data_IF_052235046015
#
_entry.id   IF_052235046015
#
_cell.length_a   1.000
_cell.length_b   1.000
_cell.length_c   1.000
_cell.angle_alpha   90.00
_cell.angle_beta   90.00
_cell.angle_gamma   90.00
#
_symmetry.space_group_name_H-M   'P 1'
#
loop_
_entity.id
_entity.type
_entity.pdbx_description
1 polymer ?
#
# COMPACT_ATOMS: atom_id res chain seq x y z
N UNK A 1 6.77 -1.95 -19.48
CA UNK A 1 7.58 -1.35 -19.26
C UNK A 1 7.69 0.34 -19.24
N UNK A 2 6.41 0.76 -20.50
CA UNK A 2 6.00 2.31 -20.12
C UNK A 2 5.31 3.29 -19.33
N UNK A 3 4.76 1.81 -18.78
CA UNK A 3 3.60 2.45 -17.51
C UNK A 3 4.65 2.47 -16.41
N UNK A 4 5.48 2.01 -16.10
CA UNK A 4 6.50 1.59 -14.81
C UNK A 4 7.43 2.90 -15.05
N UNK A 5 7.70 3.67 -16.09
CA UNK A 5 8.57 5.02 -16.74
C UNK A 5 7.72 5.75 -15.82
N UNK A 6 6.24 5.45 -16.62
CA UNK A 6 5.25 6.90 -16.48
C UNK A 6 5.33 7.07 -14.79
N UNK A 7 5.33 5.77 -14.15
CA UNK A 7 4.68 5.98 -12.82
C UNK A 7 6.12 6.16 -11.92
N UNK A 8 7.39 5.80 -12.28
CA UNK A 8 8.93 6.58 -12.13
C UNK A 8 8.91 8.26 -11.85
N UNK A 9 8.46 8.60 -13.02
CA UNK A 9 8.37 9.84 -13.58
C UNK A 9 7.47 10.20 -12.81
N UNK A 10 6.31 9.92 -12.49
CA UNK A 10 5.27 10.56 -11.41
C UNK A 10 5.96 10.90 -10.14
N UNK A 11 6.53 9.84 -9.61
CA UNK A 11 6.87 9.99 -8.12
C UNK A 11 8.04 10.51 -7.67
N UNK A 12 9.45 10.99 -8.97
CA UNK A 12 10.12 11.45 -9.74
C UNK A 12 9.77 13.36 -8.91
N UNK A 13 8.55 13.45 -10.01
CA UNK A 13 7.93 14.94 -9.59
C UNK A 13 7.39 15.02 -8.28
N UNK A 14 7.38 14.17 -7.45
CA UNK A 14 6.10 13.81 -6.15
C UNK A 14 4.39 14.55 -6.75
N UNK A 15 3.97 13.87 -7.97
CA UNK A 15 2.84 13.77 -8.31
C UNK A 15 1.82 12.54 -7.70
N UNK A 16 0.67 12.65 -6.87
CA UNK A 16 0.33 12.00 -6.22
C UNK A 16 -1.06 11.62 -6.78
N UNK A 17 -0.90 10.23 -6.35
CA UNK A 17 -1.84 9.35 -7.63
C UNK A 17 -3.54 9.94 -7.00
N UNK A 18 -4.49 9.91 -7.66
CA UNK A 18 -5.92 10.10 -7.83
C UNK A 18 -6.57 10.08 -6.64
N UNK A 19 -6.99 10.48 -6.15
CA UNK A 19 -7.89 10.09 -4.54
C UNK A 19 -9.35 9.75 -4.81
N UNK A 20 -10.23 8.72 -4.45
CA UNK A 20 -11.24 9.09 -4.73
C UNK A 20 -12.17 10.02 -3.71
N UNK A 21 -13.15 10.90 -3.94
CA UNK A 21 -13.99 12.02 -3.73
C UNK A 21 -13.93 11.62 -2.42
N UNK A 22 -13.82 12.83 -1.37
CA UNK A 22 -13.80 12.80 0.19
C UNK A 22 -12.75 11.30 0.63
N UNK A 23 -12.18 11.19 -0.14
CA UNK A 23 -10.95 10.35 0.56
C UNK A 23 -9.38 11.49 0.61
N UNK A 24 -8.87 11.18 1.67
CA UNK A 24 -7.58 11.84 1.79
C UNK A 24 -6.90 10.91 2.41
N UNK A 25 -5.05 10.98 2.23
CA UNK A 25 -4.58 10.15 2.42
C UNK A 25 -3.89 10.39 4.00
N UNK A 26 -4.12 11.50 4.29
CA UNK A 26 -3.76 12.39 5.63
C UNK A 26 -4.94 11.64 6.93
N UNK A 27 -6.15 11.64 6.20
CA UNK A 27 -7.15 10.74 7.47
C UNK A 27 -7.03 9.60 7.51
N UNK A 28 -6.79 8.32 6.30
CA UNK A 28 -6.52 7.15 6.53
C UNK A 28 -5.01 7.18 7.56
N UNK A 29 -4.07 7.77 7.68
CA UNK A 29 -2.95 8.13 8.27
C UNK A 29 -3.40 8.58 9.75
N UNK A 30 -4.46 9.70 10.17
CA UNK A 30 -4.84 9.26 11.53
C UNK A 30 -5.66 8.35 11.97
N UNK A 31 -6.11 8.08 11.08
CA UNK A 31 -7.25 6.63 11.40
C UNK A 31 -6.76 5.53 11.49
N UNK A 32 -5.05 5.47 11.06
CA UNK A 32 -4.00 4.34 12.02
C UNK A 32 -3.47 4.74 12.82
N UNK A 33 -3.27 6.21 13.35
CA UNK A 33 -2.49 6.54 14.51
C UNK A 33 -3.86 6.30 15.64
N UNK A 34 -4.83 6.72 15.40
CA UNK A 34 -5.64 6.69 16.48
C UNK A 34 -5.72 5.25 17.20
N UNK A 35 -5.29 3.88 16.15
CA UNK A 35 -5.22 2.82 17.22
C UNK A 35 -4.21 2.54 18.17
N UNK A 36 -3.40 3.46 17.98
CA UNK A 36 -2.09 3.18 18.89
C UNK A 36 -3.09 3.88 20.77
N UNK A 37 -3.85 4.63 20.43
CA UNK A 37 -4.60 4.96 21.91
C UNK A 37 -5.25 3.47 22.33
N UNK A 38 -5.55 2.76 21.54
CA UNK A 38 -6.31 1.38 21.88
C UNK A 38 -5.65 0.19 22.09
N UNK A 39 -4.13 -0.06 21.41
CA UNK A 39 -3.22 -0.96 21.39
C UNK A 39 -1.80 -0.34 21.92
N UNK A 40 -1.32 -0.61 22.48
CA UNK A 40 -0.33 0.23 23.08
C UNK A 40 1.21 -0.68 21.90
N UNK A 41 0.93 -1.17 20.84
CA UNK A 41 2.19 -1.78 20.26
C UNK A 41 1.30 -1.80 18.96
N UNK A 42 2.61 -0.81 18.18
CA UNK A 42 2.62 -1.00 16.66
C UNK A 42 3.58 -2.14 16.32
N UNK A 43 2.93 -2.76 14.89
CA UNK A 43 3.33 -3.98 14.90
C UNK A 43 2.82 -5.30 15.84
N UNK A 44 2.01 -4.69 16.70
CA UNK A 44 1.01 -6.15 17.43
C UNK A 44 0.35 -7.15 16.14
N UNK A 45 -0.18 -7.93 16.67
CA UNK A 45 -1.31 -9.04 16.04
C UNK A 45 -2.35 -8.37 15.93
N UNK A 46 -2.77 -7.73 16.43
CA UNK A 46 -4.10 -6.84 16.67
C UNK A 46 -3.93 -5.82 15.69
N UNK A 47 -2.91 -4.84 15.33
CA UNK A 47 -2.43 -3.89 14.56
C UNK A 47 -2.54 -4.65 12.85
N UNK A 48 -1.56 -5.25 12.96
CA UNK A 48 -1.75 -6.54 11.74
C UNK A 48 -3.48 -7.18 11.61
N UNK A 49 -4.10 -7.34 12.27
CA UNK A 49 -5.17 -7.79 11.84
C UNK A 49 -6.63 -6.96 11.42
N UNK A 50 -6.27 -5.62 12.22
CA UNK A 50 -6.64 -4.30 11.71
C UNK A 50 -6.16 -4.00 10.04
N UNK A 51 -5.25 -3.69 9.97
CA UNK A 51 -4.56 -3.24 8.74
C UNK A 51 -5.23 -4.04 7.57
N UNK A 52 -5.18 -5.63 8.29
CA UNK A 52 -5.58 -6.64 6.75
C UNK A 52 -7.24 -5.94 6.79
N UNK A 53 -8.22 -5.78 7.84
CA UNK A 53 -9.57 -5.72 7.49
C UNK A 53 -9.43 -4.31 6.58
N UNK A 54 -9.06 -3.66 6.70
CA UNK A 54 -8.94 -2.07 6.28
C UNK A 54 -8.76 -2.46 4.84
N UNK A 55 -7.48 -3.45 4.51
CA UNK A 55 -6.50 -2.57 2.91
C UNK A 55 -7.12 -4.86 2.34
N UNK A 56 -7.62 -5.49 2.84
CA UNK A 56 -8.37 -6.24 2.14
C UNK A 56 -9.22 -6.42 1.25
N UNK A 57 -9.27 -7.45 -0.15
CA UNK A 57 -10.40 -6.99 -0.93
C UNK A 57 -11.94 -6.85 -0.50
N UNK A 58 -12.38 -5.87 -1.22
CA UNK A 58 -13.88 -5.39 -0.41
C UNK A 58 -13.39 -4.69 1.26
N UNK A 59 -12.17 -3.93 1.29
CA UNK A 59 -12.17 -3.64 2.67
C UNK A 59 -12.63 -2.05 2.42
N UNK A 60 -12.92 -1.39 3.96
CA UNK A 60 -13.13 -0.06 3.38
C UNK A 60 -11.67 0.90 2.53
N UNK A 61 -10.41 0.13 2.91
CA UNK A 61 -9.31 0.85 1.76
C UNK A 61 -8.83 0.18 0.57
N UNK A 62 -10.45 -0.56 -0.12
CA UNK A 62 -9.78 -1.06 -1.44
C UNK A 62 -10.43 -0.19 -2.26
N UNK A 63 -9.69 0.95 -2.50
CA UNK A 63 -9.97 1.87 -3.60
C UNK A 63 -10.34 1.60 -5.00
N UNK A 64 -9.94 0.47 -5.58
CA UNK A 64 -10.64 0.13 -6.53
C UNK A 64 -11.66 -0.45 -7.12
N UNK A 65 -12.09 -0.65 -5.82
CA UNK A 65 -13.89 -1.22 -6.20
C UNK A 65 -14.75 0.25 -6.50
N UNK A 66 -14.31 1.21 -6.16
CA UNK A 66 -14.42 2.63 -6.72
C UNK A 66 -15.00 2.87 -8.15
N UNK A 67 -13.74 2.46 -8.66
CA UNK A 67 -13.04 2.65 -10.01
C UNK A 67 -11.68 2.32 -10.32
N UNK A 68 -11.49 1.51 -11.21
CA UNK A 68 -10.15 1.80 -11.92
C UNK A 68 -8.77 2.74 -11.87
N UNK A 69 -9.54 3.59 -11.53
CA UNK A 69 -8.64 4.81 -11.91
C UNK A 69 -7.95 4.93 -10.56
N UNK A 70 -8.67 4.27 -9.16
CA UNK A 70 -7.60 4.53 -8.03
C UNK A 70 -7.31 3.51 -7.78
N UNK A 71 -6.25 2.54 -8.57
CA UNK A 71 -5.59 1.27 -8.40
C UNK A 71 -4.21 1.71 -7.78
N UNK A 72 -3.73 2.86 -8.42
CA UNK A 72 -2.49 3.52 -7.74
C UNK A 72 -2.30 4.27 -6.61
N UNK A 73 -3.81 5.03 -6.32
CA UNK A 73 -4.06 5.14 -4.75
C UNK A 73 -4.25 4.38 -3.98
N UNK A 74 -4.77 2.87 -4.58
CA UNK A 74 -4.89 1.83 -3.29
C UNK A 74 -3.34 1.71 -3.09
N UNK A 75 -2.51 1.38 -3.98
CA UNK A 75 -1.28 0.91 -3.61
C UNK A 75 -0.29 1.79 -2.60
N UNK A 76 -0.57 3.16 -3.27
CA UNK A 76 0.05 4.31 -2.43
C UNK A 76 -0.30 4.56 -1.01
N UNK A 77 -2.03 4.46 -0.85
CA UNK A 77 -2.58 4.63 0.36
C UNK A 77 -1.67 3.11 1.28
N UNK A 78 -1.65 1.72 0.87
CA UNK A 78 -1.56 0.93 1.69
C UNK A 78 0.07 0.81 1.81
N UNK A 79 0.75 1.48 1.39
CA UNK A 79 2.71 1.18 1.75
C UNK A 79 2.53 2.69 2.59
N UNK A 80 1.57 3.56 2.51
CA UNK A 80 1.40 5.15 3.73
C UNK A 80 0.85 4.73 5.09
N UNK A 81 -0.38 4.28 5.06
CA UNK A 81 -1.12 3.26 6.29
C UNK A 81 -0.35 2.35 7.23
N UNK A 82 0.19 1.56 6.31
CA UNK A 82 1.03 -0.12 6.64
C UNK A 82 2.19 1.03 7.52
N UNK A 83 3.24 1.68 7.24
CA UNK A 83 4.20 2.50 7.59
C UNK A 83 3.71 2.74 9.15
N UNK A 84 2.44 3.62 8.72
CA UNK A 84 2.09 4.34 9.98
C UNK A 84 1.38 3.56 11.02
N UNK A 85 1.33 2.07 10.62
CA UNK A 85 0.48 0.91 11.25
C UNK A 85 2.00 0.31 12.42
N UNK A 86 3.60 0.60 11.52
CA UNK A 86 4.57 0.11 12.39
C UNK A 86 5.07 -1.30 11.50
N UNK A 87 4.18 -1.42 10.62
CA UNK A 87 4.78 -2.74 9.59
C UNK A 87 5.83 -2.40 8.20
N UNK A 88 6.67 -3.04 8.59
CA UNK A 88 8.09 -2.68 8.19
C UNK A 88 7.98 -2.90 6.44
N UNK A 89 8.52 -2.49 5.36
CA UNK A 89 8.47 -2.08 4.37
C UNK A 89 8.74 -3.11 3.68
N UNK A 90 9.66 -4.19 3.90
CA UNK A 90 9.82 -5.72 3.53
C UNK A 90 8.10 -6.27 3.50
N UNK A 91 7.93 -6.52 4.43
CA UNK A 91 6.37 -6.74 5.12
C UNK A 91 5.33 -6.63 3.92
N UNK A 92 5.63 -5.09 3.82
CA UNK A 92 4.22 -4.79 3.24
C UNK A 92 4.71 -4.93 1.29
N UNK A 93 5.89 -5.19 1.05
CA UNK A 93 5.81 -5.08 -0.29
C UNK A 93 5.74 -6.54 -0.38
N UNK A 94 6.18 -7.39 0.47
CA UNK A 94 5.51 -9.09 0.29
C UNK A 94 4.08 -9.34 0.60
N UNK A 95 3.65 -8.71 0.87
CA UNK A 95 2.32 -8.77 1.75
C UNK A 95 1.64 -8.52 0.43
N UNK A 96 1.40 -7.56 -0.56
CA UNK A 96 0.86 -7.13 -1.67
C UNK A 96 1.47 -8.16 -2.57
N UNK A 97 2.89 -8.54 -2.67
CA UNK A 97 3.20 -9.51 -3.84
C UNK A 97 1.82 -10.79 -3.44
N UNK A 98 1.87 -11.34 -2.21
CA UNK A 98 1.11 -12.49 -1.67
C UNK A 98 -0.27 -12.59 -2.32
N UNK A 99 -0.47 -11.06 -2.23
CA UNK A 99 -2.23 -10.87 -2.36
C UNK A 99 -2.55 -10.98 -3.67
N UNK A 100 -1.65 -10.53 -4.42
CA UNK A 100 -1.32 -10.27 -6.06
C UNK A 100 -1.75 -11.86 -6.14
N UNK A 101 -1.00 -12.77 -5.75
CA UNK A 101 -0.81 -14.27 -6.44
C UNK A 101 -2.04 -14.98 -6.27
N UNK A 102 -2.78 -14.29 -4.78
CA UNK A 102 -3.71 -14.98 -4.57
C UNK A 102 -4.89 -14.16 -4.92
N UNK A 103 -5.07 -13.10 -5.54
CA UNK A 103 -5.82 -12.74 -6.77
C UNK A 103 -5.96 -13.22 -8.06
N UNK A 104 -5.05 -14.33 -8.39
CA UNK A 104 -4.14 -14.84 -9.29
C UNK A 104 -3.85 -13.40 -10.80
N UNK A 105 -3.53 -12.70 -10.05
CA UNK A 105 -3.70 -11.66 -10.75
C UNK A 105 -1.83 -11.24 -11.54
N UNK A 106 -1.37 -11.88 -10.87
CA UNK A 106 0.39 -12.20 -10.84
C UNK A 106 1.01 -13.07 -12.05
N UNK A 107 1.66 -11.90 -12.52
CA UNK A 107 2.67 -12.70 -13.57
C UNK A 107 3.96 -13.21 -13.06
N UNK A 108 4.13 -14.46 -13.94
CA UNK A 108 5.07 -15.47 -13.68
C UNK A 108 6.67 -14.51 -13.42
N UNK A 109 6.88 -13.63 -14.18
CA UNK A 109 8.13 -12.85 -14.84
C UNK A 109 8.34 -12.12 -13.23
N UNK A 110 7.07 -11.71 -12.46
CA UNK A 110 7.30 -10.77 -11.11
C UNK A 110 7.78 -11.90 -10.06
N UNK A 111 8.32 -13.02 -10.14
CA UNK A 111 8.39 -13.86 -9.11
C UNK A 111 7.50 -14.12 -8.13
N UNK A 112 8.19 -14.29 -7.07
CA UNK A 112 6.94 -15.14 -5.92
C UNK A 112 6.99 -14.29 -4.54
N UNK A 113 6.50 -14.15 -3.38
CA UNK A 113 6.41 -13.34 -2.71
C UNK A 113 7.45 -13.47 -1.43
N UNK A 114 7.80 -14.74 -1.61
CA UNK A 114 8.79 -15.29 -0.61
C UNK A 114 10.44 -15.31 -1.83
N UNK A 115 10.58 -15.08 -2.87
CA UNK A 115 11.74 -14.53 -3.66
C UNK A 115 12.49 -12.90 -3.44
N UNK A 116 13.00 -12.52 -4.90
CA UNK A 116 13.30 -10.97 -4.63
C UNK A 116 12.39 -10.63 -5.15
N UNK A 117 12.39 -9.12 -5.42
CA UNK A 117 11.99 -7.81 -5.22
C UNK A 117 11.51 -8.71 -6.96
N UNK A 118 10.12 -8.48 -7.68
CA UNK A 118 8.95 -7.04 -7.65
C UNK A 118 8.77 -8.58 -6.15
N UNK A 119 8.76 -9.58 -5.56
CA UNK A 119 7.83 -10.14 -4.54
C UNK A 119 6.45 -10.71 -5.15
N UNK A 120 6.59 -11.17 -6.75
CA UNK A 120 5.00 -11.57 -7.36
C UNK A 120 4.10 -10.17 -7.16
N UNK A 121 4.36 -8.98 -7.24
CA UNK A 121 3.60 -7.89 -7.44
C UNK A 121 3.78 -7.39 -8.66
N UNK A 122 2.72 -5.99 -9.04
CA UNK A 122 3.37 -5.39 -10.18
C UNK A 122 4.31 -4.45 -9.74
N UNK A 123 5.39 -4.25 -10.99
CA UNK A 123 6.60 -3.71 -10.55
C UNK A 123 5.83 -2.20 -10.34
N UNK A 124 4.43 -1.83 -11.00
CA UNK A 124 3.92 -0.27 -11.12
C UNK A 124 3.63 -0.42 -9.71
N UNK A 125 3.29 -1.16 -9.02
CA UNK A 125 2.32 -1.21 -8.02
C UNK A 125 3.48 -0.79 -6.55
N UNK A 126 4.26 -2.11 -6.82
CA UNK A 126 5.59 -1.97 -5.70
C UNK A 126 6.39 -0.23 -5.83
N UNK A 127 5.69 1.00 -7.45
CA UNK A 127 6.34 2.45 -7.03
C UNK A 127 5.64 2.75 -6.37
N UNK A 128 4.28 2.30 -6.27
CA UNK A 128 3.39 3.38 -5.63
C UNK A 128 3.25 3.16 -3.84
N UNK A 129 3.59 1.47 -3.80
CA UNK A 129 3.57 1.38 -2.56
C UNK A 129 5.07 1.91 -1.55
N UNK A 130 5.78 1.77 -2.68
CA UNK A 130 7.48 2.76 -1.87
C UNK A 130 7.12 4.44 -1.66
N UNK A 131 6.40 4.92 -2.70
CA UNK A 131 6.25 6.09 -2.61
C UNK A 131 5.11 6.56 -1.10
N UNK A 132 4.38 5.72 -1.54
CA UNK A 132 3.54 5.76 0.26
C UNK A 132 4.25 5.41 1.42
N UNK A 133 5.14 4.69 1.18
CA UNK A 133 6.19 4.56 2.69
C UNK A 133 6.86 6.05 3.05
N UNK A 134 7.32 5.65 2.08
CA UNK A 134 8.24 7.58 2.25
C UNK A 134 7.13 8.97 2.25
N UNK A 135 6.04 8.69 2.00
CA UNK A 135 5.38 9.96 2.02
C UNK A 135 5.06 9.99 3.87
N UNK A 136 4.24 8.56 4.17
CA UNK A 136 4.38 8.43 5.58
C UNK A 136 5.53 8.46 6.74
N UNK A 137 7.06 8.25 6.43
CA UNK A 137 8.11 8.45 6.99
C UNK A 137 8.58 10.07 7.23
N UNK A 138 8.08 10.75 6.09
CA UNK A 138 8.27 12.57 5.66
C UNK A 138 6.92 13.17 6.72
N UNK A 139 6.25 13.21 7.17
CA UNK A 139 5.38 12.89 7.84
C UNK A 139 5.39 12.59 9.69
N UNK A 140 6.82 11.89 10.05
CA UNK A 140 6.92 11.48 11.38
C UNK A 140 6.29 9.90 11.68
N UNK A 141 5.62 8.74 10.74
CA UNK A 141 5.59 7.93 11.06
C UNK A 141 6.51 6.80 11.01
#
# INVERSE_FOLDING_TARGET
MRLLNEAKEKVRLNQYPIAPPGVWLDGNLQETKAQDSYYPSSGSAFMYTWFYMKVRNKGPWDYIQQGRQYADFRNFNYGAVGTAAGISEQVLLRGAGAAQTLAKTSSEEFGKWWAGAPYGDDPVDQVWIKFGIDYAKSKGY
#
